data_IF_032305627206
#
_entry.id   IF_032305627206
#
_cell.length_a   1.000
_cell.length_b   1.000
_cell.length_c   1.000
_cell.angle_alpha   90.00
_cell.angle_beta   90.00
_cell.angle_gamma   90.00
#
_symmetry.space_group_name_H-M   'P 1'
#
loop_
_entity.id
_entity.type
_entity.pdbx_description
1 polymer ?
#
# COMPACT_ATOMS: atom_id res chain seq x y z
N UNK A 1 -8.72 42.21 -5.95
CA UNK A 1 -9.02 40.71 -6.86
C UNK A 1 -7.31 41.18 -8.02
N UNK A 2 -6.40 40.38 -7.37
CA UNK A 2 -5.46 39.88 -8.25
C UNK A 2 -4.51 38.91 -7.63
N UNK A 3 -5.35 38.00 -7.63
CA UNK A 3 -4.28 36.92 -7.00
C UNK A 3 -4.52 35.37 -7.49
N UNK A 4 -5.65 35.54 -8.33
CA UNK A 4 -6.58 33.87 -8.95
C UNK A 4 -5.57 33.58 -10.21
N UNK A 5 -5.40 34.79 -11.26
CA UNK A 5 -4.71 34.49 -12.70
C UNK A 5 -3.47 33.80 -12.61
N UNK A 6 -2.56 34.66 -11.67
CA UNK A 6 -1.24 33.95 -11.30
C UNK A 6 -0.85 32.61 -11.49
N UNK A 7 -1.31 31.61 -10.91
CA UNK A 7 -1.29 30.42 -10.67
C UNK A 7 -1.88 29.42 -11.94
N UNK A 8 -2.71 29.97 -12.80
CA UNK A 8 -2.59 29.05 -13.97
C UNK A 8 -2.05 28.77 -15.13
N UNK A 9 -0.24 29.32 -14.82
CA UNK A 9 0.56 29.47 -15.81
C UNK A 9 1.74 29.08 -15.88
N UNK A 10 2.02 27.67 -15.12
CA UNK A 10 3.10 27.05 -14.63
C UNK A 10 3.06 26.26 -14.75
N UNK A 11 2.38 25.46 -14.74
CA UNK A 11 1.73 23.64 -15.15
C UNK A 11 2.86 23.58 -15.86
N UNK A 12 4.02 22.11 -15.42
CA UNK A 12 4.82 21.41 -16.60
C UNK A 12 4.19 20.55 -17.70
N UNK A 13 4.85 21.16 -18.68
CA UNK A 13 4.49 20.13 -20.32
C UNK A 13 3.69 18.86 -19.99
N UNK A 14 4.31 17.98 -18.71
CA UNK A 14 4.62 16.49 -18.97
C UNK A 14 3.07 16.55 -17.73
N UNK A 15 2.26 17.44 -17.17
CA UNK A 15 0.98 16.91 -16.48
C UNK A 15 -0.03 17.04 -17.81
N UNK A 16 -0.13 17.41 -19.24
CA UNK A 16 -1.00 17.27 -20.17
C UNK A 16 -1.01 16.06 -21.03
N UNK A 17 -0.02 15.49 -20.82
CA UNK A 17 0.08 14.50 -21.90
C UNK A 17 -0.60 12.95 -21.35
N UNK A 18 -1.67 13.23 -21.59
CA UNK A 18 -2.87 11.99 -21.38
C UNK A 18 -2.29 10.88 -22.66
N UNK A 19 -1.72 9.76 -21.56
CA UNK A 19 -1.05 8.62 -22.63
C UNK A 19 -2.43 7.65 -22.85
N UNK A 20 -3.21 8.20 -23.34
CA UNK A 20 -4.03 7.04 -24.38
C UNK A 20 -2.99 5.64 -24.73
N UNK A 21 -3.45 4.95 -24.05
CA UNK A 21 -2.70 3.42 -24.22
C UNK A 21 -4.02 3.13 -25.26
N UNK A 22 -3.79 2.58 -26.20
CA UNK A 22 -5.09 1.86 -27.18
C UNK A 22 -5.18 0.77 -26.59
N UNK A 23 -6.37 0.24 -26.44
CA UNK A 23 -6.99 -0.26 -25.93
C UNK A 23 -6.94 -1.85 -27.10
N UNK A 24 -5.50 -3.02 -26.60
CA UNK A 24 -5.83 -3.84 -27.45
C UNK A 24 -6.55 -5.31 -26.07
N UNK A 25 -7.44 -5.52 -26.66
CA UNK A 25 -7.84 -6.70 -26.09
C UNK A 25 -7.10 -7.58 -26.66
N UNK A 26 -6.54 -8.06 -25.30
CA UNK A 26 -5.72 -9.49 -24.96
C UNK A 26 -6.88 -10.10 -24.59
N UNK A 27 -7.55 -11.29 -25.62
CA UNK A 27 -8.49 -12.35 -25.17
C UNK A 27 -7.34 -13.23 -24.21
N UNK A 28 -8.02 -12.82 -23.16
CA UNK A 28 -7.38 -13.91 -21.83
C UNK A 28 -8.19 -15.02 -22.00
N UNK A 29 -7.77 -16.07 -22.85
CA UNK A 29 -8.93 -17.48 -22.73
C UNK A 29 -8.04 -18.33 -21.12
N UNK A 30 -10.01 -17.97 -20.77
CA UNK A 30 -10.21 -18.58 -19.49
C UNK A 30 -9.89 -19.68 -19.79
N UNK A 31 -9.27 -20.54 -19.38
CA UNK A 31 -9.47 -21.50 -18.56
C UNK A 31 -9.49 -21.06 -17.22
N UNK A 32 -10.20 -21.64 -16.28
CA UNK A 32 -10.55 -21.51 -14.78
C UNK A 32 -9.58 -22.57 -14.39
N UNK A 33 -8.39 -22.25 -13.59
CA UNK A 33 -7.90 -23.71 -13.19
C UNK A 33 -8.32 -24.25 -11.71
N UNK A 34 -9.14 -25.62 -12.04
CA UNK A 34 -10.18 -26.23 -11.15
C UNK A 34 -9.42 -25.82 -9.23
N UNK A 35 -10.37 -25.82 -8.31
CA UNK A 35 -9.94 -25.02 -7.30
C UNK A 35 -8.97 -26.14 -6.54
N UNK A 36 -8.01 -25.95 -6.55
CA UNK A 36 -6.88 -26.44 -5.75
C UNK A 36 -7.64 -27.18 -4.36
N UNK A 37 -6.41 -28.38 -4.27
CA UNK A 37 -6.83 -29.13 -3.04
C UNK A 37 -6.71 -28.30 -1.67
N UNK A 38 -6.72 -28.74 -0.67
CA UNK A 38 -6.06 -27.98 1.20
C UNK A 38 -5.05 -28.05 1.06
N UNK A 39 -4.30 -29.63 0.00
CA UNK A 39 -2.67 -29.88 0.50
C UNK A 39 -2.20 -28.69 -0.84
N UNK A 40 -3.06 -28.51 -2.05
CA UNK A 40 -2.11 -27.93 -3.11
C UNK A 40 -2.39 -26.16 -2.60
N UNK A 41 -3.07 -25.94 -1.91
CA UNK A 41 -2.95 -24.74 -1.14
C UNK A 41 -2.21 -24.65 -0.29
N UNK A 42 -2.16 -25.17 0.88
CA UNK A 42 -1.16 -24.96 1.73
C UNK A 42 0.46 -24.57 1.03
N UNK A 43 0.37 -25.49 -0.03
CA UNK A 43 1.62 -25.69 -0.81
C UNK A 43 1.90 -24.59 -1.47
N UNK A 44 0.57 -24.17 -2.41
CA UNK A 44 1.26 -22.63 -2.78
C UNK A 44 1.57 -21.81 -2.23
N UNK A 45 1.11 -21.42 -1.09
CA UNK A 45 1.08 -20.64 0.59
C UNK A 45 2.75 -20.49 0.78
N UNK A 46 3.21 -21.82 0.89
CA UNK A 46 4.26 -22.12 1.42
C UNK A 46 5.53 -21.64 0.54
N UNK A 47 5.06 -21.72 -0.88
CA UNK A 47 6.13 -20.95 -1.98
C UNK A 47 5.91 -19.70 -2.11
N UNK A 48 4.53 -18.76 -2.14
CA UNK A 48 4.75 -17.79 -1.62
C UNK A 48 5.47 -16.79 -0.72
N UNK A 49 5.23 -17.37 0.57
CA UNK A 49 6.09 -17.11 1.73
C UNK A 49 7.61 -17.08 1.39
N UNK A 50 7.98 -18.07 1.16
CA UNK A 50 9.56 -18.20 0.24
C UNK A 50 9.76 -17.51 -0.70
N UNK A 51 9.12 -17.28 -1.40
CA UNK A 51 9.32 -16.09 -2.34
C UNK A 51 9.58 -15.02 -1.99
N UNK A 52 8.56 -14.71 -0.83
CA UNK A 52 8.57 -13.54 -0.18
C UNK A 52 9.62 -13.11 0.08
N UNK A 53 10.12 -13.88 1.20
CA UNK A 53 11.60 -13.45 1.60
C UNK A 53 12.89 -13.46 0.49
N UNK A 54 13.08 -14.31 -0.28
CA UNK A 54 13.98 -14.53 -1.27
C UNK A 54 14.02 -12.95 -2.30
N UNK A 55 12.86 -12.67 -2.87
CA UNK A 55 12.52 -11.45 -3.66
C UNK A 55 12.91 -9.80 -2.25
N UNK A 56 12.42 -10.16 -1.83
CA UNK A 56 13.07 -8.78 -0.56
C UNK A 56 14.26 -8.62 -0.82
N UNK A 57 15.14 -10.00 -0.18
CA UNK A 57 16.06 -9.79 -0.06
C UNK A 57 16.99 -9.59 -1.21
N UNK A 58 17.03 -10.25 -2.79
CA UNK A 58 17.67 -9.97 -3.59
C UNK A 58 17.18 -9.48 -4.86
N UNK A 59 16.34 -9.13 -4.55
CA UNK A 59 15.31 -7.77 -5.66
C UNK A 59 14.81 -8.80 -6.90
N UNK A 60 14.08 -8.68 -7.38
CA UNK A 60 13.68 -9.48 -8.81
C UNK A 60 14.93 -9.81 -9.63
N UNK A 61 15.84 -9.13 -10.18
CA UNK A 61 17.04 -9.67 -10.90
C UNK A 61 17.50 -10.78 -10.03
N UNK A 62 18.14 -10.66 -9.27
CA UNK A 62 18.89 -11.42 -8.03
C UNK A 62 18.33 -12.50 -7.53
N UNK A 63 16.86 -12.58 -7.75
CA UNK A 63 16.66 -14.03 -7.59
C UNK A 63 16.52 -14.99 -8.41
N UNK A 64 17.11 -16.30 -8.29
CA UNK A 64 16.49 -17.56 -8.78
C UNK A 64 15.50 -18.57 -8.22
N UNK A 65 15.20 -19.03 -9.28
CA UNK A 65 14.17 -19.88 -9.12
C UNK A 65 15.18 -21.50 -7.77
N UNK A 66 15.90 -21.76 -8.16
CA UNK A 66 16.57 -22.67 -7.34
C UNK A 66 16.95 -22.24 -5.99
N UNK A 67 17.11 -20.67 -5.78
CA UNK A 67 16.78 -19.73 -4.26
C UNK A 67 15.30 -20.62 -3.26
N UNK A 68 14.77 -20.27 -4.55
CA UNK A 68 13.27 -20.59 -3.88
C UNK A 68 12.90 -21.88 -3.61
N UNK A 69 13.65 -22.80 -4.36
CA UNK A 69 12.94 -23.87 -4.31
C UNK A 69 14.30 -24.61 -3.16
N UNK A 70 14.96 -24.12 -2.56
CA UNK A 70 15.87 -24.40 -1.49
C UNK A 70 15.27 -23.85 -0.61
N UNK A 71 14.47 -22.82 -0.35
CA UNK A 71 13.80 -21.84 1.01
C UNK A 71 12.43 -23.03 0.97
N UNK A 72 11.50 -23.13 0.27
CA UNK A 72 10.40 -23.95 0.15
C UNK A 72 10.18 -25.26 -0.09
N UNK A 73 11.36 -26.01 -0.98
CA UNK A 73 11.28 -27.15 -0.72
C UNK A 73 10.50 -27.48 -2.27
N UNK A 74 10.60 -28.83 -2.30
CA UNK A 74 10.27 -28.50 -3.98
C UNK A 74 10.73 -29.28 -5.23
N UNK A 75 10.43 -29.13 -6.43
CA UNK A 75 10.98 -28.73 -7.50
C UNK A 75 10.71 -28.02 -8.65
N UNK A 76 11.33 -27.52 -9.44
CA UNK A 76 10.98 -27.01 -10.85
C UNK A 76 10.20 -27.07 -11.52
N UNK A 77 9.67 -28.07 -11.52
CA UNK A 77 8.58 -28.36 -12.47
C UNK A 77 7.34 -27.96 -11.39
N UNK A 78 7.07 -28.32 -10.02
CA UNK A 78 6.44 -27.79 -9.32
C UNK A 78 6.22 -26.30 -9.02
N UNK A 79 7.06 -25.82 -9.44
CA UNK A 79 7.05 -24.26 -9.47
C UNK A 79 6.48 -23.73 -11.02
N UNK A 80 6.90 -24.22 -11.66
CA UNK A 80 6.48 -24.14 -13.50
C UNK A 80 4.95 -24.24 -13.47
N UNK A 81 4.62 -25.15 -13.52
CA UNK A 81 2.90 -25.92 -13.33
C UNK A 81 2.55 -25.23 -12.44
N UNK A 82 2.34 -24.46 -11.08
CA UNK A 82 1.77 -23.77 -10.03
C UNK A 82 1.78 -21.93 -10.66
N UNK A 83 2.88 -21.64 -11.27
CA UNK A 83 2.75 -20.21 -11.45
C UNK A 83 2.96 -19.73 -12.60
N UNK A 84 4.03 -20.63 -13.87
CA UNK A 84 4.07 -20.63 -15.12
C UNK A 84 5.85 -19.76 -15.18
N UNK A 85 6.46 -19.59 -14.50
CA UNK A 85 7.60 -19.23 -14.18
C UNK A 85 8.10 -17.74 -13.43
N UNK A 86 9.26 -17.19 -13.71
CA UNK A 86 9.95 -16.19 -12.36
C UNK A 86 9.15 -15.04 -12.61
N UNK A 87 8.91 -14.64 -13.58
CA UNK A 87 7.86 -13.22 -13.66
C UNK A 87 6.58 -13.85 -12.81
N UNK A 88 5.54 -14.52 -13.14
CA UNK A 88 4.23 -15.10 -12.80
C UNK A 88 4.29 -15.27 -11.34
N UNK A 89 5.54 -15.87 -10.58
CA UNK A 89 5.57 -16.00 -9.52
C UNK A 89 5.69 -15.01 -8.95
N UNK A 90 6.82 -13.88 -9.28
CA UNK A 90 7.14 -12.66 -8.75
C UNK A 90 5.77 -11.89 -8.48
N UNK A 91 4.80 -11.25 -10.17
CA UNK A 91 4.01 -10.98 -9.35
C UNK A 91 2.74 -11.57 -8.52
N UNK A 92 2.56 -12.77 -8.37
CA UNK A 92 1.70 -13.49 -7.63
C UNK A 92 2.25 -13.38 -5.91
N UNK A 93 3.75 -12.88 -5.94
CA UNK A 93 4.07 -12.57 -4.35
C UNK A 93 3.95 -11.19 -4.02
N UNK A 94 3.85 -10.42 -5.12
CA UNK A 94 3.54 -9.17 -4.72
C UNK A 94 2.14 -9.04 -3.86
N UNK A 95 1.06 -9.62 -4.96
CA UNK A 95 -0.18 -9.72 -4.56
C UNK A 95 -0.50 -9.76 -3.64
N UNK A 96 0.18 -11.37 -2.89
CA UNK A 96 0.33 -12.17 -1.79
C UNK A 96 0.75 -11.24 -0.76
N UNK A 97 1.59 -10.54 -0.70
CA UNK A 97 2.24 -9.51 0.35
C UNK A 97 0.93 -8.52 0.51
N UNK A 98 1.00 -7.66 -0.34
CA UNK A 98 -0.43 -6.33 -0.64
C UNK A 98 -1.86 -7.09 0.46
N UNK A 99 -2.21 -8.67 0.04
CA UNK A 99 -3.24 -9.01 0.84
C UNK A 99 -2.96 -8.96 2.10
N UNK A 100 -2.00 -9.69 2.12
CA UNK A 100 -1.48 -10.09 3.74
C UNK A 100 -1.81 -8.43 4.25
N UNK A 101 -0.98 -7.32 3.92
CA UNK A 101 -0.68 -6.45 4.70
C UNK A 101 -1.95 -5.75 4.76
N UNK A 102 -3.19 -5.26 3.71
CA UNK A 102 -3.95 -4.34 3.84
C UNK A 102 -5.41 -5.07 3.58
N UNK A 103 -5.68 -6.36 3.86
CA UNK A 103 -6.97 -7.18 3.58
C UNK A 103 -7.31 -7.57 5.23
N UNK A 104 -6.43 -7.68 6.14
CA UNK A 104 -6.90 -8.57 7.89
C UNK A 104 -7.49 -7.26 8.46
N UNK A 105 -7.64 -5.67 7.80
CA UNK A 105 -8.52 -4.82 8.89
C UNK A 105 -9.29 -5.26 8.89
N UNK A 106 -9.96 -6.12 9.02
CA UNK A 106 -11.78 -6.51 9.62
C UNK A 106 -12.65 -5.76 10.29
N UNK A 107 -11.89 -5.69 11.45
CA UNK A 107 -12.36 -5.55 12.62
C UNK A 107 -12.22 -3.93 13.57
N UNK A 108 -12.85 -2.65 13.07
CA UNK A 108 -12.59 -1.68 13.54
C UNK A 108 -14.45 -1.23 14.23
N UNK A 109 -14.49 -0.78 14.89
CA UNK A 109 -14.99 -0.49 15.56
C UNK A 109 -16.16 0.73 15.05
N UNK A 110 -17.55 0.44 14.78
CA UNK A 110 -17.88 1.33 13.53
C UNK A 110 -17.61 3.45 14.43
N UNK A 111 -17.87 3.29 15.89
CA UNK A 111 -18.17 5.09 15.91
C UNK A 111 -16.83 5.41 16.78
N UNK A 112 -16.48 6.22 16.52
CA UNK A 112 -15.61 7.25 17.33
C UNK A 112 -16.55 8.18 17.86
N UNK A 113 -16.60 8.82 18.35
CA UNK A 113 -17.22 10.26 19.49
C UNK A 113 -16.56 11.59 18.57
N UNK A 114 -15.27 10.99 18.44
CA UNK A 114 -14.47 12.70 18.25
C UNK A 114 -13.59 12.57 16.75
N UNK A 115 -13.12 13.49 16.23
CA UNK A 115 -12.07 12.95 15.27
C UNK A 115 -10.72 12.38 15.43
N UNK A 116 -10.04 13.60 16.80
CA UNK A 116 -8.97 12.74 17.48
C UNK A 116 -8.65 11.54 17.98
N UNK A 117 -10.02 10.93 18.59
CA UNK A 117 -10.06 9.55 18.93
C UNK A 117 -10.08 8.35 17.64
N UNK A 118 -10.77 8.83 16.70
CA UNK A 118 -10.84 8.01 15.09
C UNK A 118 -9.23 8.23 14.33
N UNK A 119 -8.54 9.92 14.38
CA UNK A 119 -6.90 9.00 13.77
C UNK A 119 -6.41 8.71 14.96
N UNK A 120 -6.42 8.76 16.05
CA UNK A 120 -5.45 7.99 16.52
C UNK A 120 -5.73 6.55 16.58
N UNK A 121 -6.79 6.33 16.81
CA UNK A 121 -7.21 4.79 16.37
C UNK A 121 -6.28 4.27 15.08
N UNK A 122 -7.02 4.62 13.99
CA UNK A 122 -6.53 4.24 12.69
C UNK A 122 -5.36 4.54 12.37
N UNK A 123 -4.72 6.08 12.79
CA UNK A 123 -2.90 5.93 12.65
C UNK A 123 -1.74 5.01 13.41
N UNK A 124 -2.41 4.60 14.48
CA UNK A 124 -1.67 3.64 15.35
C UNK A 124 -1.77 2.13 14.40
N UNK A 125 -2.99 2.01 13.90
CA UNK A 125 -3.12 0.70 13.27
C UNK A 125 -1.75 0.98 11.60
N UNK A 126 -2.38 1.56 11.31
CA UNK A 126 -1.62 2.30 9.75
C UNK A 126 -0.51 2.24 9.87
N UNK A 127 0.31 2.63 10.93
CA UNK A 127 1.93 2.78 11.43
C UNK A 127 2.21 1.48 11.93
N UNK A 128 1.47 0.85 12.70
CA UNK A 128 1.69 -0.88 13.17
C UNK A 128 2.57 -1.75 11.41
N UNK A 129 1.13 -1.74 10.70
CA UNK A 129 1.16 -1.95 9.41
C UNK A 129 2.36 -1.97 8.31
N UNK A 130 2.71 -0.53 7.97
CA UNK A 130 3.97 0.00 7.47
C UNK A 130 5.38 -0.15 8.03
N UNK A 131 5.31 -0.36 9.77
CA UNK A 131 7.18 -0.44 9.99
C UNK A 131 7.16 -1.80 9.99
N UNK A 132 6.55 -2.72 9.70
CA UNK A 132 6.38 -4.52 9.64
C UNK A 132 7.46 -4.34 8.41
N UNK A 133 8.73 -5.72 8.70
CA UNK A 133 9.35 -5.73 7.41
C UNK A 133 8.62 -6.32 6.56
N UNK A 134 8.11 -7.08 6.03
CA UNK A 134 7.41 -7.19 4.95
C UNK A 134 7.26 -5.99 4.07
N UNK A 135 5.97 -5.29 5.00
CA UNK A 135 5.69 -4.07 4.64
C UNK A 135 6.70 -3.11 4.25
N UNK A 136 8.25 -2.72 4.81
CA UNK A 136 9.23 -2.09 3.67
C UNK A 136 9.79 -2.59 3.33
N UNK A 137 9.67 -4.50 3.10
CA UNK A 137 10.22 -5.02 1.21
C UNK A 137 9.43 -4.71 0.72
N UNK A 138 8.21 -4.93 1.17
CA UNK A 138 7.44 -4.86 -0.50
C UNK A 138 7.33 -3.29 -1.19
N UNK A 139 7.47 -2.26 -0.06
CA UNK A 139 7.36 -0.96 -0.54
C UNK A 139 8.81 -0.64 -1.30
N UNK A 140 10.24 -1.16 -0.83
CA UNK A 140 11.36 -1.00 -1.70
C UNK A 140 11.28 -1.86 -3.01
N UNK A 141 10.65 -3.22 -3.36
CA UNK A 141 10.38 -4.47 -4.13
C UNK A 141 9.33 -3.38 -5.41
N UNK A 142 8.67 -2.46 -5.23
CA UNK A 142 7.85 -1.95 -5.61
C UNK A 142 8.60 -0.77 -6.48
N UNK A 143 9.29 -0.04 -5.50
CA UNK A 143 9.90 1.01 -5.96
C UNK A 143 11.06 0.87 -7.31
N UNK A 144 11.47 -0.40 -6.36
CA UNK A 144 12.75 -0.83 -7.49
C UNK A 144 12.56 -1.45 -9.03
N UNK A 145 11.44 -1.89 -8.72
CA UNK A 145 10.72 -2.69 -9.79
C UNK A 145 9.53 -2.24 -10.49
N UNK A 146 8.92 -0.74 -10.24
CA UNK A 146 7.94 -0.59 -10.62
C UNK A 146 7.93 -0.02 -11.87
N UNK A 147 9.07 0.75 -12.96
CA UNK A 147 9.44 0.75 -14.47
C UNK A 147 9.15 -0.49 -15.12
N UNK A 148 9.83 -1.75 -14.69
CA UNK A 148 9.64 -3.11 -15.30
C UNK A 148 8.24 -3.93 -15.41
N UNK A 149 7.75 -3.27 -14.17
CA UNK A 149 6.61 -3.66 -14.31
C UNK A 149 5.25 -2.85 -13.75
N UNK A 150 4.90 -2.16 -14.53
CA UNK A 150 4.19 -0.54 -14.13
C UNK A 150 2.69 -0.84 -13.11
N UNK A 151 2.08 -2.54 -13.18
CA UNK A 151 0.87 -2.73 -13.30
C UNK A 151 0.89 -3.43 -11.71
N UNK A 152 2.15 -3.43 -10.77
CA UNK A 152 2.70 -3.59 -9.50
C UNK A 152 2.43 -2.32 -8.70
N UNK A 153 2.89 -1.27 -9.07
CA UNK A 153 2.77 0.21 -8.68
C UNK A 153 1.11 0.67 -8.83
N UNK A 154 0.46 0.37 -9.58
CA UNK A 154 -1.26 0.60 -9.55
C UNK A 154 -1.67 0.10 -8.64
N UNK A 155 -1.62 -1.14 -8.55
CA UNK A 155 -1.97 -2.84 -7.49
C UNK A 155 -1.86 -2.22 -5.86
N UNK A 156 -0.24 -1.78 -5.81
CA UNK A 156 -0.05 -1.67 -4.76
C UNK A 156 -1.05 -0.39 -4.40
N UNK A 157 -0.98 0.88 -4.88
CA UNK A 157 -1.57 2.20 -4.75
C UNK A 157 -3.44 2.20 -4.61
N UNK A 158 -3.73 0.87 -5.33
CA UNK A 158 -5.32 0.99 -5.16
C UNK A 158 -5.57 0.50 -3.73
N UNK A 159 -4.92 -0.61 -3.53
CA UNK A 159 -5.08 -1.50 -2.52
C UNK A 159 -5.42 -1.11 -1.22
N UNK A 160 -3.44 -0.10 -1.42
CA UNK A 160 -2.98 0.42 -0.11
C UNK A 160 -3.27 2.06 0.33
N UNK A 161 -3.06 3.02 -0.41
CA UNK A 161 -2.66 4.09 0.03
C UNK A 161 -4.50 4.84 -0.50
N UNK A 162 -4.69 4.55 -1.50
CA UNK A 162 -6.27 4.90 -2.21
C UNK A 162 -7.15 4.39 -1.14
N UNK A 163 -7.62 2.43 -0.99
CA UNK A 163 -7.86 2.23 -0.49
C UNK A 163 -8.19 2.56 1.42
N UNK A 164 -6.92 2.77 2.10
CA UNK A 164 -6.66 2.94 3.53
C UNK A 164 -7.46 5.04 3.48
N UNK A 165 -7.00 5.46 2.28
CA UNK A 165 -7.58 6.76 2.64
C UNK A 165 -9.25 7.11 2.48
N UNK A 166 -9.37 6.48 1.44
CA UNK A 166 -11.27 5.95 1.51
C UNK A 166 -11.84 5.57 2.89
N UNK A 167 -11.34 4.41 3.40
CA UNK A 167 -12.26 3.93 4.82
C UNK A 167 -11.61 5.14 5.60
N UNK A 168 -10.87 5.66 5.77
CA UNK A 168 -10.75 7.05 6.94
C UNK A 168 -11.18 7.49 6.90
N UNK A 169 -11.89 8.43 5.19
CA UNK A 169 -12.81 9.62 4.88
C UNK A 169 -13.99 9.19 5.27
N UNK A 170 -14.25 7.54 4.76
CA UNK A 170 -15.91 6.88 5.06
C UNK A 170 -16.02 7.22 6.63
N UNK A 171 -15.17 6.74 7.50
CA UNK A 171 -15.24 6.77 9.28
C UNK A 171 -15.16 8.47 9.36
N UNK A 172 -14.28 9.32 8.80
CA UNK A 172 -14.39 10.74 9.31
C UNK A 172 -16.05 11.30 9.29
N UNK A 173 -16.68 10.71 8.12
CA UNK A 173 -17.66 11.50 7.38
C UNK A 173 -18.84 10.77 9.13
N UNK A 174 -18.90 9.80 9.67
CA UNK A 174 -20.11 9.43 10.07
C UNK A 174 -19.08 10.21 12.26
N UNK A 175 -17.99 10.51 12.07
CA UNK A 175 -18.04 11.41 13.28
C UNK A 175 -18.62 12.95 13.68
N UNK A 176 -20.05 13.06 14.50
CA UNK A 176 -20.63 14.05 14.85
C UNK A 176 -20.07 15.26 14.94
N UNK A 177 -20.58 16.51 14.20
CA UNK A 177 -20.37 17.67 13.74
C UNK A 177 -19.59 18.06 12.19
N UNK A 178 -19.27 16.50 12.06
CA UNK A 178 -18.29 16.84 10.69
C UNK A 178 -19.02 17.41 9.36
N UNK A 179 -18.98 17.87 8.64
CA UNK A 179 -19.58 18.84 7.75
C UNK A 179 -18.49 18.79 6.52
N UNK A 180 -18.37 18.14 5.91
CA UNK A 180 -17.66 18.17 4.35
C UNK A 180 -17.65 17.00 3.54
N UNK A 181 -17.70 17.12 2.04
CA UNK A 181 -17.50 16.54 0.98
C UNK A 181 -16.93 15.42 1.35
N UNK A 182 -17.21 14.08 0.72
CA UNK A 182 -16.39 12.72 0.62
C UNK A 182 -15.30 13.14 -0.33
N UNK A 183 -14.81 13.93 -1.41
CA UNK A 183 -13.69 14.17 -1.56
C UNK A 183 -12.33 14.76 -0.65
N UNK A 184 -13.20 16.04 -0.14
CA UNK A 184 -12.58 16.59 0.83
C UNK A 184 -12.64 15.92 2.43
N UNK A 185 -12.64 14.84 2.84
CA UNK A 185 -12.51 14.17 3.37
C UNK A 185 -11.08 13.29 3.19
N UNK A 186 -11.01 12.64 1.89
CA UNK A 186 -10.50 11.89 1.48
C UNK A 186 -8.92 12.74 1.18
N UNK A 187 -9.00 13.82 0.78
CA UNK A 187 -7.71 14.32 0.60
C UNK A 187 -7.11 14.52 1.91
N UNK A 188 -7.87 15.07 3.36
CA UNK A 188 -7.07 15.29 4.60
C UNK A 188 -7.18 14.04 5.24
N UNK A 189 -7.88 12.66 4.94
CA UNK A 189 -7.25 11.47 5.02
C UNK A 189 -5.94 10.91 4.51
N UNK A 190 -5.81 11.53 3.11
CA UNK A 190 -4.62 11.13 2.39
C UNK A 190 -3.13 11.24 3.06
N UNK A 191 -3.52 12.93 3.07
CA UNK A 191 -2.52 14.54 4.14
C UNK A 191 -1.84 13.42 5.22
N UNK A 192 -3.22 13.02 6.28
CA UNK A 192 -2.86 12.56 7.42
C UNK A 192 -1.94 11.49 7.44
N UNK A 193 -2.15 10.34 6.23
CA UNK A 193 -1.14 9.27 6.12
C UNK A 193 -0.04 9.46 5.38
N UNK A 194 0.20 10.65 4.78
CA UNK A 194 1.82 10.87 4.14
C UNK A 194 2.19 11.06 5.62
N UNK A 195 1.94 12.60 6.17
CA UNK A 195 2.32 12.53 7.44
C UNK A 195 2.79 11.68 8.64
N UNK A 196 2.03 10.38 8.83
CA UNK A 196 1.94 9.94 9.50
C UNK A 196 3.71 8.54 9.47
N UNK A 197 3.41 8.88 7.61
CA UNK A 197 5.15 8.30 7.11
C UNK A 197 6.32 9.14 7.64
N UNK A 198 6.19 10.80 7.26
CA UNK A 198 7.27 11.25 7.32
C UNK A 198 8.77 10.82 7.61
N UNK A 199 9.64 10.70 8.07
CA UNK A 199 10.55 10.19 8.52
C UNK A 199 10.60 8.60 7.80
N UNK A 200 9.44 7.93 7.81
CA UNK A 200 9.77 6.57 7.59
C UNK A 200 10.97 5.73 6.75
N UNK A 201 10.53 6.75 5.07
CA UNK A 201 11.32 6.12 4.15
C UNK A 201 12.65 6.34 3.95
N UNK A 202 12.65 7.53 4.25
CA UNK A 202 14.17 8.48 4.03
C UNK A 202 15.18 7.59 4.51
N UNK A 203 15.18 6.91 5.91
CA UNK A 203 16.66 6.09 6.12
C UNK A 203 16.30 4.77 4.97
N UNK A 204 15.11 4.10 4.86
CA UNK A 204 15.26 3.06 3.92
C UNK A 204 16.24 3.17 2.31
N UNK A 205 16.13 4.54 1.87
CA UNK A 205 17.14 4.93 0.87
C UNK A 205 18.17 5.02 0.80
N UNK A 206 18.73 5.57 1.83
CA UNK A 206 19.83 6.01 2.76
C UNK A 206 20.77 4.70 2.99
N UNK A 207 20.82 3.20 2.76
CA UNK A 207 20.87 2.24 3.15
C UNK A 207 21.86 2.56 4.45
N UNK A 208 20.84 3.60 5.46
CA UNK A 208 20.85 2.93 6.64
C UNK A 208 19.96 2.21 7.41
N UNK A 209 20.13 0.70 7.69
CA UNK A 209 19.34 -0.03 7.89
C UNK A 209 18.80 0.00 9.25
N UNK A 210 18.52 1.69 9.81
CA UNK A 210 18.27 1.70 10.69
C UNK A 210 16.67 1.50 10.77
N UNK A 211 16.32 0.23 11.79
CA UNK A 211 14.85 -0.19 11.52
C UNK A 211 13.94 1.19 12.39
N UNK A 212 13.05 1.27 12.13
CA UNK A 212 11.81 2.28 13.05
C UNK A 212 12.10 2.30 13.86
N UNK A 213 12.69 3.41 14.78
CA UNK A 213 13.26 3.08 16.05
C UNK A 213 12.09 2.71 16.94
N UNK A 214 12.06 2.40 18.14
CA UNK A 214 10.91 2.29 19.48
C UNK A 214 9.99 3.43 19.42
N UNK A 215 10.78 4.25 19.51
CA UNK A 215 9.96 5.97 19.76
C UNK A 215 9.09 6.20 17.86
N UNK A 216 9.13 6.02 17.47
CA UNK A 216 8.96 6.18 16.05
C UNK A 216 7.11 6.55 16.26
N UNK A 217 6.45 5.70 16.02
CA UNK A 217 5.16 5.74 16.29
C UNK A 217 4.46 6.69 17.58
N UNK A 218 5.66 6.58 18.78
CA UNK A 218 4.56 7.90 20.10
C UNK A 218 5.39 8.79 19.46
N UNK A 219 6.49 9.32 18.43
CA UNK A 219 6.71 10.62 17.90
C UNK A 219 5.88 11.26 17.13
N UNK A 220 5.26 10.08 16.00
CA UNK A 220 4.82 10.95 14.75
C UNK A 220 3.71 11.06 14.90
N UNK A 221 2.82 10.15 15.81
CA UNK A 221 1.25 9.76 15.89
C UNK A 221 0.37 11.00 16.39
N UNK A 222 0.81 11.84 17.77
CA UNK A 222 0.07 12.25 18.22
C UNK A 222 0.35 13.74 17.70
N UNK A 223 1.72 14.33 17.08
CA UNK A 223 1.49 15.44 16.55
C UNK A 223 0.65 15.68 14.94
N UNK A 224 1.09 14.35 14.08
CA UNK A 224 -0.46 13.93 13.04
C UNK A 224 -1.67 14.21 13.27
N UNK A 225 -2.26 13.64 14.45
CA UNK A 225 -3.49 13.83 15.15
C UNK A 225 -3.84 14.98 15.62
N UNK A 226 -2.71 16.04 16.28
CA UNK A 226 -3.25 17.38 16.53
C UNK A 226 -3.73 17.95 15.50
N UNK A 227 -2.46 18.25 14.30
CA UNK A 227 -2.17 18.99 13.07
C UNK A 227 -3.58 18.67 12.40
N UNK A 228 -3.88 17.46 12.59
CA UNK A 228 -5.24 16.97 11.26
C UNK A 228 -6.74 16.88 11.99
N UNK A 229 -6.71 16.78 13.32
CA UNK A 229 -8.00 17.38 14.02
C UNK A 229 -8.28 18.87 14.43
N UNK A 230 -6.90 19.54 14.71
CA UNK A 230 -7.19 20.61 14.27
C UNK A 230 -7.64 21.58 13.13
N UNK A 231 -7.03 21.09 11.96
CA UNK A 231 -8.11 21.36 10.79
C UNK A 231 -9.01 20.80 10.43
N UNK A 232 -9.63 19.47 10.57
CA UNK A 232 -11.02 19.25 11.08
C UNK A 232 -11.68 19.97 11.60
N UNK A 233 -11.85 20.34 13.00
CA UNK A 233 -12.57 20.95 14.03
C UNK A 233 -12.53 22.63 13.45
N UNK A 234 -11.79 23.34 12.89
CA UNK A 234 -11.71 24.53 12.03
C UNK A 234 -12.16 24.92 11.19
N UNK A 235 -12.36 24.06 10.15
CA UNK A 235 -12.81 24.21 8.78
C UNK A 235 -13.73 23.00 8.09
N UNK A 236 -14.43 22.00 8.93
CA UNK A 236 -15.08 21.08 8.33
C UNK A 236 -15.59 20.27 9.87
N UNK A 237 -16.24 21.83 10.29
CA UNK A 237 -17.64 21.43 11.57
C UNK A 237 -18.01 22.32 11.06
N UNK A 238 -19.39 21.93 11.34
CA UNK A 238 -20.73 22.99 11.61
C UNK A 238 -20.28 24.09 12.80
N UNK A 239 -20.38 25.10 12.52
CA UNK A 239 -20.45 26.25 13.49
C UNK A 239 -21.59 26.24 14.63
#
# INVERSE_FOLDING_TARGET
MATKAAIEQSSPAWLNQGILLPPESVSVMSSSPSPLTPKGQRRRHAILTAAADVFILHGYEGTTLDMIIEQSGGSRSTLYTSFGGKEALFLAVIEHLICGIFEEEKDTPDIAPEPEALLYDCGRRYLNSIVHPQSLGLYQLILAESQRFPQISERFYQAGPQRTSQQLAARLKTVPGIDASQETLQAVAARFLEMLKADLYLPVFSQRHEKPTTGFIEKQLPLSVEITACYIRHHLTCQ
#
